data_IF_358172836004
#
_entry.id   IF_358172836004
#
_cell.length_a   1.000
_cell.length_b   1.000
_cell.length_c   1.000
_cell.angle_alpha   90.00
_cell.angle_beta   90.00
_cell.angle_gamma   90.00
#
_symmetry.space_group_name_H-M   'P 1'
#
loop_
_entity.id
_entity.type
_entity.pdbx_description
1 polymer ?
#
# COMPACT_ATOMS: atom_id res chain seq x y z
N UNK A 1 25.17 -39.34 -58.13
CA UNK A 1 24.97 -40.63 -57.12
C UNK A 1 24.92 -39.67 -56.17
N UNK A 2 23.75 -38.64 -55.82
CA UNK A 2 22.30 -38.76 -55.26
C UNK A 2 22.03 -39.49 -53.81
N UNK A 3 22.43 -38.49 -52.75
CA UNK A 3 21.38 -38.64 -51.42
C UNK A 3 21.45 -40.09 -50.29
N UNK A 4 22.09 -39.30 -49.60
CA UNK A 4 20.84 -39.95 -48.08
C UNK A 4 20.84 -38.97 -46.75
N UNK A 5 19.63 -37.83 -47.29
CA UNK A 5 19.46 -37.40 -46.25
C UNK A 5 18.64 -38.33 -44.84
N UNK A 6 18.85 -38.19 -43.90
CA UNK A 6 18.28 -38.81 -42.69
C UNK A 6 17.98 -38.00 -41.95
N UNK A 7 16.20 -37.34 -42.30
CA UNK A 7 15.30 -36.52 -41.20
C UNK A 7 15.04 -37.75 -39.71
N UNK A 8 14.96 -37.05 -38.75
CA UNK A 8 13.94 -37.70 -37.48
C UNK A 8 13.69 -36.09 -37.12
N UNK A 9 12.85 -35.65 -37.09
CA UNK A 9 11.51 -35.59 -36.35
C UNK A 9 11.40 -35.10 -35.19
N UNK A 10 10.78 -34.25 -35.19
CA UNK A 10 10.32 -33.33 -33.73
C UNK A 10 9.29 -33.98 -33.24
N UNK A 11 8.54 -33.87 -31.56
CA UNK A 11 7.70 -33.10 -30.70
C UNK A 11 7.98 -33.85 -29.17
N UNK A 12 7.53 -32.65 -28.21
CA UNK A 12 7.03 -31.57 -28.55
C UNK A 12 6.43 -30.85 -26.93
N UNK A 13 5.94 -30.02 -27.14
CA UNK A 13 5.71 -29.10 -25.77
C UNK A 13 5.93 -27.76 -26.07
N UNK A 14 5.52 -26.79 -27.10
CA UNK A 14 5.63 -25.84 -26.86
C UNK A 14 4.35 -25.26 -26.77
N UNK A 15 4.14 -24.81 -25.59
CA UNK A 15 3.04 -23.71 -24.75
C UNK A 15 3.30 -22.52 -25.86
N UNK A 16 2.13 -22.36 -26.42
CA UNK A 16 1.57 -21.10 -26.83
C UNK A 16 1.12 -19.67 -26.00
N UNK A 17 2.19 -19.04 -25.44
CA UNK A 17 2.27 -18.02 -24.81
C UNK A 17 2.22 -16.79 -26.28
N UNK A 18 0.44 -16.27 -26.34
CA UNK A 18 0.02 -15.49 -27.32
C UNK A 18 0.90 -14.07 -26.90
N UNK A 19 2.46 -13.42 -27.18
CA UNK A 19 2.52 -12.37 -27.18
C UNK A 19 2.05 -11.58 -28.08
N UNK A 20 1.24 -10.45 -27.59
CA UNK A 20 0.54 -9.75 -28.38
C UNK A 20 0.63 -8.09 -27.81
N UNK A 21 2.53 -7.94 -27.74
CA UNK A 21 2.65 -6.84 -27.95
C UNK A 21 2.59 -5.52 -29.01
N UNK A 22 1.08 -4.56 -28.56
CA UNK A 22 0.85 -3.91 -28.89
C UNK A 22 1.88 -2.63 -28.88
N UNK A 23 3.10 -2.11 -29.12
CA UNK A 23 3.59 -1.49 -28.93
C UNK A 23 3.24 0.13 -29.34
N UNK A 24 2.58 1.00 -29.13
CA UNK A 24 2.25 2.00 -29.64
C UNK A 24 2.51 3.78 -28.71
N UNK A 25 4.03 4.41 -29.83
CA UNK A 25 4.45 5.50 -29.37
C UNK A 25 3.40 6.74 -29.47
N UNK A 26 2.86 7.44 -28.48
CA UNK A 26 2.38 8.80 -28.82
C UNK A 26 3.33 9.50 -28.18
N UNK A 27 3.92 10.51 -28.48
CA UNK A 27 4.80 11.91 -28.31
C UNK A 27 3.90 12.77 -28.51
N UNK A 28 3.43 13.44 -27.51
CA UNK A 28 2.51 14.32 -26.48
C UNK A 28 3.54 15.25 -25.51
N UNK A 29 4.50 16.03 -26.03
CA UNK A 29 5.61 16.87 -25.61
C UNK A 29 7.24 16.28 -25.72
N UNK A 30 8.10 17.10 -25.26
CA UNK A 30 9.63 16.62 -25.36
C UNK A 30 10.25 15.48 -24.70
N UNK A 31 9.33 14.69 -24.20
CA UNK A 31 9.39 12.58 -23.92
C UNK A 31 8.87 12.20 -24.90
N UNK A 32 9.58 10.83 -24.53
CA UNK A 32 8.95 9.37 -25.13
C UNK A 32 8.15 8.75 -24.36
N UNK A 33 7.10 8.42 -24.76
CA UNK A 33 6.24 7.23 -23.85
C UNK A 33 6.00 6.13 -24.65
N UNK A 34 5.67 4.77 -23.88
CA UNK A 34 5.78 3.39 -23.96
C UNK A 34 5.02 2.61 -23.31
N UNK A 35 3.64 2.47 -23.62
CA UNK A 35 3.30 1.01 -22.69
C UNK A 35 3.71 -0.43 -22.95
N UNK A 36 3.57 -0.48 -21.91
CA UNK A 36 3.52 -2.41 -22.06
C UNK A 36 2.95 -2.97 -21.20
N UNK A 37 2.13 -4.26 -21.68
CA UNK A 37 0.96 -4.83 -21.37
C UNK A 37 1.65 -6.36 -21.42
N UNK A 38 1.62 -6.59 -20.51
CA UNK A 38 1.87 -8.30 -20.11
C UNK A 38 0.87 -9.24 -19.45
N UNK A 39 1.02 -10.35 -19.25
CA UNK A 39 0.36 -11.56 -18.19
C UNK A 39 0.96 -12.51 -17.82
N UNK A 40 0.81 -12.96 -16.23
CA UNK A 40 1.74 -13.88 -16.13
C UNK A 40 0.09 -14.91 -14.80
N UNK A 41 0.63 -16.02 -14.97
CA UNK A 41 0.28 -16.80 -14.19
C UNK A 41 1.13 -17.64 -12.57
N UNK A 42 0.25 -17.33 -11.66
CA UNK A 42 0.94 -17.06 -10.67
C UNK A 42 0.31 -17.74 -9.01
N UNK A 43 0.74 -18.00 -8.18
CA UNK A 43 0.27 -18.24 -6.85
C UNK A 43 0.36 -16.97 -6.09
N UNK A 44 1.67 -16.55 -5.96
CA UNK A 44 2.25 -15.50 -5.43
C UNK A 44 2.81 -14.18 -6.31
N UNK A 45 2.49 -12.95 -5.50
CA UNK A 45 2.24 -12.02 -6.01
C UNK A 45 3.42 -10.97 -5.28
N UNK A 46 4.69 -10.43 -5.83
CA UNK A 46 5.34 -9.31 -5.45
C UNK A 46 5.80 -8.31 -6.88
N UNK A 47 5.48 -6.82 -5.77
CA UNK A 47 5.35 -5.91 -7.16
C UNK A 47 6.95 -4.42 -6.40
N UNK A 48 7.44 -4.56 -6.86
CA UNK A 48 9.07 -3.30 -6.29
C UNK A 48 9.06 -2.47 -7.45
N UNK A 49 8.45 -1.22 -7.49
CA UNK A 49 8.79 -0.12 -8.19
C UNK A 49 10.30 0.50 -7.64
N UNK A 50 10.27 1.64 -8.20
CA UNK A 50 11.52 2.82 -7.59
C UNK A 50 10.85 4.12 -7.93
N UNK A 51 10.65 4.47 -9.15
CA UNK A 51 9.74 6.04 -9.51
C UNK A 51 8.79 5.57 -10.49
N UNK A 52 7.53 6.54 -10.04
CA UNK A 52 6.14 5.80 -10.76
C UNK A 52 5.09 5.78 -9.73
N UNK A 53 4.01 5.66 -10.32
CA UNK A 53 2.32 5.18 -9.20
C UNK A 53 2.07 3.44 -9.52
N UNK A 54 1.83 3.33 -8.54
CA UNK A 54 1.77 1.49 -8.50
C UNK A 54 -0.27 1.30 -7.99
N UNK A 55 -0.40 0.93 -8.98
CA UNK A 55 -1.97 0.79 -8.58
C UNK A 55 -2.25 -0.78 -8.87
N UNK A 56 -2.67 -1.45 -7.62
CA UNK A 56 -2.92 -3.35 -7.22
C UNK A 56 -4.16 -2.94 -7.23
N UNK A 57 -5.27 -3.86 -8.32
CA UNK A 57 -6.84 -4.30 -7.94
C UNK A 57 -6.60 -5.83 -8.46
N UNK A 58 -7.93 -6.54 -7.37
CA UNK A 58 -8.70 -7.22 -8.03
C UNK A 58 -9.61 -7.48 -8.54
N UNK A 59 -9.73 -8.75 -9.26
CA UNK A 59 -10.65 -8.72 -10.71
C UNK A 59 -10.79 -10.22 -10.77
N UNK A 60 -12.08 -10.60 -11.15
CA UNK A 60 -12.29 -11.63 -11.39
C UNK A 60 -12.15 -12.39 -12.66
N UNK A 61 -10.80 -12.72 -12.83
CA UNK A 61 -9.79 -13.24 -13.68
C UNK A 61 -9.09 -14.72 -13.69
N UNK A 62 -8.40 -15.14 -14.61
CA UNK A 62 -7.40 -16.16 -14.13
C UNK A 62 -5.93 -16.34 -13.84
N UNK A 63 -5.89 -15.03 -14.49
CA UNK A 63 -4.12 -14.31 -15.06
C UNK A 63 -3.91 -13.13 -14.12
N UNK A 64 -2.60 -12.90 -13.57
CA UNK A 64 -2.53 -11.07 -13.49
C UNK A 64 -2.18 -10.45 -14.77
N UNK A 65 -2.78 -9.49 -15.06
CA UNK A 65 -2.17 -8.66 -15.81
C UNK A 65 -1.61 -7.59 -14.96
N UNK A 66 -0.75 -7.53 -15.90
CA UNK A 66 0.11 -5.93 -15.83
C UNK A 66 0.14 -4.93 -17.11
N UNK A 67 -0.32 -3.90 -16.69
CA UNK A 67 -0.27 -2.75 -17.66
C UNK A 67 0.89 -1.46 -16.95
N UNK A 68 1.48 -1.11 -18.08
CA UNK A 68 2.87 -0.14 -17.52
C UNK A 68 2.62 0.64 -18.38
N UNK A 69 2.93 2.38 -18.05
CA UNK A 69 3.58 3.33 -18.74
C UNK A 69 4.63 3.76 -18.54
N UNK A 70 5.68 3.67 -19.44
CA UNK A 70 7.02 3.87 -19.26
C UNK A 70 7.32 5.48 -19.95
N UNK A 71 7.73 6.37 -19.02
CA UNK A 71 8.17 7.50 -19.62
C UNK A 71 9.50 7.65 -19.29
N UNK A 72 10.33 8.97 -20.43
CA UNK A 72 11.59 9.09 -20.64
C UNK A 72 11.82 10.11 -20.86
N UNK A 73 12.83 11.30 -20.91
CA UNK A 73 12.98 12.19 -21.85
C UNK A 73 13.37 11.87 -23.66
N UNK A 74 14.26 10.70 -23.79
CA UNK A 74 14.60 10.78 -24.72
C UNK A 74 14.44 8.67 -24.76
N UNK A 75 14.59 7.81 -26.11
CA UNK A 75 14.55 6.54 -26.59
C UNK A 75 15.19 5.85 -25.62
N UNK A 76 16.68 6.49 -25.16
CA UNK A 76 18.16 5.73 -24.97
C UNK A 76 17.41 5.63 -23.41
N UNK A 77 17.19 6.86 -22.93
CA UNK A 77 16.39 6.52 -21.09
C UNK A 77 15.93 5.49 -20.87
N UNK A 78 14.64 5.57 -21.67
CA UNK A 78 13.56 5.04 -22.39
C UNK A 78 14.10 2.96 -21.95
N UNK A 79 15.06 2.55 -23.10
CA UNK A 79 14.92 2.27 -23.30
C UNK A 79 15.85 1.04 -22.06
N UNK A 80 16.44 1.80 -21.04
CA UNK A 80 17.32 1.44 -19.76
C UNK A 80 16.46 0.82 -18.87
N UNK A 81 15.06 1.69 -18.90
CA UNK A 81 13.96 1.27 -18.02
C UNK A 81 12.65 0.16 -18.60
N UNK A 82 13.72 -1.10 -17.64
CA UNK A 82 12.45 -2.34 -17.73
C UNK A 82 12.20 -3.07 -17.09
N UNK A 83 11.03 -3.83 -16.73
CA UNK A 83 9.79 -4.57 -15.80
C UNK A 83 10.15 -6.06 -16.29
N UNK A 84 11.38 -5.71 -15.31
CA UNK A 84 11.74 -7.71 -14.98
C UNK A 84 10.80 -8.60 -14.30
N UNK A 85 10.45 -9.95 -14.69
CA UNK A 85 9.82 -10.75 -14.37
C UNK A 85 10.40 -11.89 -13.72
N UNK A 86 10.46 -12.38 -12.49
CA UNK A 86 11.40 -13.21 -12.04
C UNK A 86 10.28 -13.77 -11.04
N UNK A 87 10.54 -15.70 -11.51
CA UNK A 87 10.05 -16.43 -11.12
C UNK A 87 10.36 -17.52 -10.37
N UNK A 88 9.93 -17.83 -8.79
CA UNK A 88 10.35 -18.78 -8.16
C UNK A 88 9.48 -19.92 -7.84
N UNK A 89 9.39 -20.92 -8.75
CA UNK A 89 7.96 -21.52 -8.76
C UNK A 89 6.91 -20.60 -8.61
N UNK A 90 6.19 -21.10 -7.61
CA UNK A 90 4.87 -20.30 -7.70
C UNK A 90 4.66 -19.12 -7.32
N UNK A 91 5.59 -18.72 -7.12
CA UNK A 91 5.79 -16.68 -6.83
C UNK A 91 6.50 -15.90 -8.19
N UNK A 92 5.96 -14.92 -8.17
CA UNK A 92 6.42 -14.35 -9.35
C UNK A 92 6.65 -12.96 -8.44
N UNK A 93 8.14 -12.31 -8.83
CA UNK A 93 8.16 -11.05 -7.90
C UNK A 93 8.45 -10.35 -9.68
N UNK A 94 7.84 -8.93 -10.15
CA UNK A 94 7.95 -8.11 -10.78
C UNK A 94 8.53 -7.09 -10.05
N UNK A 95 9.94 -6.43 -11.11
CA UNK A 95 10.58 -5.57 -10.90
C UNK A 95 11.21 -4.10 -11.93
N UNK A 96 11.27 -3.21 -11.21
CA UNK A 96 11.86 -2.11 -12.39
C UNK A 96 12.84 -1.86 -12.03
N UNK A 97 13.87 -2.05 -12.87
CA UNK A 97 15.00 -1.82 -13.39
C UNK A 97 15.54 -0.31 -14.23
N UNK A 98 16.60 0.23 -14.12
CA UNK A 98 16.84 1.20 -14.80
C UNK A 98 17.18 2.54 -13.95
N UNK A 99 17.86 3.23 -15.00
CA UNK A 99 19.38 4.35 -14.70
C UNK A 99 17.84 5.56 -14.08
N UNK A 100 17.14 5.68 -12.91
CA UNK A 100 15.90 6.46 -12.56
C UNK A 100 16.83 7.88 -11.78
N UNK A 101 17.81 7.54 -11.31
CA UNK A 101 19.20 8.77 -10.69
C UNK A 101 19.47 9.59 -12.07
N UNK A 102 19.01 9.61 -12.87
CA UNK A 102 19.68 10.37 -14.41
C UNK A 102 18.87 12.22 -14.31
N UNK A 103 19.27 12.59 -13.06
CA UNK A 103 19.09 14.00 -12.76
C UNK A 103 20.05 14.63 -13.20
N UNK A 104 21.09 14.34 -14.49
CA UNK A 104 22.34 14.98 -15.32
C UNK A 104 21.99 16.22 -15.36
N UNK A 105 22.16 17.28 -14.10
CA UNK A 105 21.89 18.73 -14.36
C UNK A 105 21.27 19.46 -16.03
N UNK A 106 20.02 19.53 -15.95
CA UNK A 106 19.40 21.16 -16.40
C UNK A 106 17.98 19.89 -17.59
N UNK A 107 16.97 20.95 -17.03
CA UNK A 107 15.49 21.12 -17.92
C UNK A 107 15.19 19.76 -18.42
N UNK A 108 15.24 18.47 -18.11
CA UNK A 108 14.79 16.91 -18.13
C UNK A 108 13.30 16.22 -16.98
N UNK A 109 12.42 15.67 -17.53
CA UNK A 109 11.54 14.66 -16.49
C UNK A 109 12.30 13.63 -16.29
N UNK A 110 12.22 13.15 -14.89
CA UNK A 110 12.84 11.88 -14.36
C UNK A 110 12.15 10.60 -15.07
N UNK A 111 12.85 9.71 -15.77
CA UNK A 111 12.44 8.59 -15.96
C UNK A 111 11.42 7.96 -14.41
N UNK A 112 10.46 7.06 -15.36
CA UNK A 112 9.52 6.70 -14.25
C UNK A 112 8.25 5.49 -15.33
N UNK A 113 8.58 4.55 -14.25
CA UNK A 113 7.00 3.89 -14.84
C UNK A 113 5.80 3.63 -13.97
N UNK A 114 4.94 3.78 -14.20
CA UNK A 114 3.71 3.92 -14.17
C UNK A 114 3.10 2.31 -14.14
N UNK A 115 2.60 1.87 -12.94
CA UNK A 115 2.15 0.13 -12.89
C UNK A 115 0.63 0.20 -12.77
N UNK A 116 -0.33 -0.61 -13.30
CA UNK A 116 -1.23 -1.26 -13.21
C UNK A 116 -1.36 -2.53 -13.35
N UNK A 117 -1.40 -2.82 -11.98
CA UNK A 117 -1.06 -4.24 -11.80
C UNK A 117 -3.32 -5.20 -11.22
N UNK A 118 -3.76 -5.90 -12.19
CA UNK A 118 -4.96 -6.64 -12.15
C UNK A 118 -4.75 -7.55 -11.35
N UNK A 119 -5.12 -8.32 -10.53
CA UNK A 119 -4.72 -9.94 -9.86
C UNK A 119 -6.11 -10.59 -9.71
N UNK A 120 -6.19 -11.68 -9.53
CA UNK A 120 -7.19 -12.29 -9.47
C UNK A 120 -7.16 -12.67 -7.76
N UNK A 121 -8.66 -13.18 -7.56
CA UNK A 121 -8.67 -13.68 -6.32
C UNK A 121 -7.93 -14.64 -5.48
N UNK A 122 -7.19 -15.48 -6.51
CA UNK A 122 -6.94 -16.53 -6.15
C UNK A 122 -5.57 -16.11 -5.82
N UNK A 123 -4.93 -14.87 -6.47
CA UNK A 123 -3.09 -15.12 -6.21
C UNK A 123 -3.28 -14.23 -4.87
N UNK A 124 -2.55 -14.62 -4.27
CA UNK A 124 -1.52 -14.06 -2.76
C UNK A 124 -0.74 -12.79 -2.96
N UNK A 125 -1.28 -11.50 -2.88
CA UNK A 125 -0.21 -10.46 -3.05
C UNK A 125 0.69 -10.15 -2.00
N UNK A 126 1.90 -10.52 -2.04
CA UNK A 126 2.78 -10.75 -0.70
C UNK A 126 3.37 -9.07 0.11
N UNK A 127 3.53 -8.36 -1.20
CA UNK A 127 4.49 -6.80 -0.91
C UNK A 127 3.98 -6.07 -2.32
N UNK A 128 3.70 -5.13 -2.22
CA UNK A 128 3.86 -4.23 -3.13
C UNK A 128 4.97 -2.76 -2.63
N UNK A 129 5.70 -2.39 -3.41
CA UNK A 129 6.87 -1.60 -2.82
C UNK A 129 7.06 -0.38 -4.26
N UNK A 130 6.99 0.78 -3.73
CA UNK A 130 7.86 1.73 -4.43
C UNK A 130 8.50 2.85 -3.69
N UNK A 131 9.65 3.43 -4.38
CA UNK A 131 10.48 4.32 -3.27
C UNK A 131 9.99 5.59 -3.65
N UNK A 132 9.40 5.88 -4.94
CA UNK A 132 8.84 7.45 -5.12
C UNK A 132 7.69 7.21 -6.10
N UNK A 133 6.62 7.70 -5.52
CA UNK A 133 5.20 7.49 -6.50
C UNK A 133 4.10 7.04 -5.47
N UNK A 134 2.28 7.41 -5.52
CA UNK A 134 1.67 7.03 -5.20
C UNK A 134 1.23 5.84 -5.21
N UNK A 135 0.96 4.79 -4.20
CA UNK A 135 0.62 3.46 -4.25
C UNK A 135 -0.91 3.21 -3.26
N UNK A 136 -1.86 2.76 -4.74
CA UNK A 136 -3.19 2.57 -4.66
C UNK A 136 -2.89 0.75 -4.22
N UNK A 137 -3.74 0.05 -3.51
CA UNK A 137 -4.36 -1.19 -3.09
C UNK A 137 -5.49 -2.03 -2.47
N UNK A 138 -5.71 -2.81 -3.89
CA UNK A 138 -6.84 -3.38 -3.56
C UNK A 138 -6.27 -5.00 -3.36
N UNK A 139 -6.22 -5.57 -2.39
CA UNK A 139 -5.57 -7.17 -2.50
C UNK A 139 -6.64 -8.08 -2.03
N UNK A 140 -7.39 -7.93 -1.36
CA UNK A 140 -8.34 -8.66 -1.10
C UNK A 140 -8.24 -9.47 0.34
N UNK A 141 -8.40 -10.79 0.78
CA UNK A 141 -8.67 -11.15 2.13
C UNK A 141 -6.82 -12.05 2.19
N UNK A 142 -5.38 -11.57 1.52
CA UNK A 142 -4.39 -11.76 2.01
C UNK A 142 -3.95 -10.63 2.47
N UNK A 143 -2.99 -10.93 3.50
CA UNK A 143 -1.95 -10.00 4.25
C UNK A 143 -1.24 -9.29 3.12
N UNK A 144 -0.94 -8.43 3.04
CA UNK A 144 0.37 -7.33 2.19
C UNK A 144 0.49 -6.49 2.79
N UNK A 145 2.05 -6.64 2.60
CA UNK A 145 3.20 -5.49 3.31
C UNK A 145 2.97 -4.30 1.47
N UNK A 146 2.28 -3.26 2.23
CA UNK A 146 2.43 -1.97 1.32
C UNK A 146 3.33 -1.11 2.22
N UNK A 147 4.29 -0.76 1.34
CA UNK A 147 5.14 0.91 1.23
C UNK A 147 5.71 1.50 0.11
N UNK A 148 5.96 2.41 0.77
CA UNK A 148 6.45 3.75 -0.40
C UNK A 148 7.42 4.30 0.82
N UNK A 149 8.54 5.15 0.16
CA UNK A 149 9.20 5.96 0.67
C UNK A 149 8.54 7.83 0.75
N UNK A 150 8.21 7.93 -0.31
CA UNK A 150 7.47 8.93 -0.91
C UNK A 150 6.74 9.10 -2.01
N UNK A 151 5.65 9.51 -1.14
CA UNK A 151 3.77 9.03 -2.18
C UNK A 151 3.09 9.41 -0.81
N UNK A 152 1.58 9.22 -1.66
CA UNK A 152 0.63 8.56 -0.68
C UNK A 152 0.19 7.22 -1.02
N UNK A 153 -0.34 7.06 0.40
CA UNK A 153 -0.61 5.35 0.36
C UNK A 153 -2.12 5.16 0.75
N UNK A 154 -3.40 4.39 -0.45
CA UNK A 154 -4.60 4.16 -0.19
C UNK A 154 -4.43 2.86 -0.34
N UNK A 155 -5.35 2.30 0.92
CA UNK A 155 -5.41 0.74 1.02
C UNK A 155 -7.16 0.70 0.71
N UNK A 156 -7.93 0.05 -0.05
CA UNK A 156 -9.23 0.63 -0.52
C UNK A 156 -9.80 -0.87 -0.08
N UNK A 157 -9.11 -1.88 -0.05
CA UNK A 157 -9.30 -3.81 0.39
C UNK A 157 -8.73 -4.42 0.79
N UNK A 158 -9.12 -5.00 1.66
CA UNK A 158 -8.29 -6.53 2.69
C UNK A 158 -7.05 -5.84 3.37
N UNK A 159 -6.57 -7.31 3.53
CA UNK A 159 -5.39 -7.01 5.17
C UNK A 159 -3.81 -6.44 4.85
N UNK A 160 -3.80 -5.42 5.41
CA UNK A 160 -2.46 -4.78 5.00
C UNK A 160 -1.90 -4.42 6.22
N UNK A 161 -0.37 -3.93 6.40
CA UNK A 161 0.71 -3.63 6.84
C UNK A 161 0.95 -2.65 6.29
N UNK A 162 1.35 -1.45 6.66
CA UNK A 162 0.89 -0.22 5.60
C UNK A 162 2.40 0.73 6.17
N UNK A 163 3.51 1.38 5.15
CA UNK A 163 4.06 2.01 5.70
C UNK A 163 5.20 3.16 4.59
N UNK A 164 4.94 4.00 5.13
CA UNK A 164 5.44 5.25 4.56
C UNK A 164 6.59 5.67 5.19
N UNK A 165 7.45 7.04 4.76
CA UNK A 165 8.09 7.57 4.95
C UNK A 165 7.77 9.12 4.99
N UNK A 166 7.19 9.89 3.56
CA UNK A 166 6.74 11.09 3.63
C UNK A 166 5.30 10.76 3.06
N UNK A 167 4.39 10.85 3.06
CA UNK A 167 2.93 11.10 2.36
C UNK A 167 1.70 10.60 3.48
N UNK A 168 0.49 10.91 2.83
CA UNK A 168 -0.69 10.61 3.54
C UNK A 168 -0.80 8.96 3.18
N UNK A 169 -1.79 8.39 4.18
CA UNK A 169 -2.10 7.08 4.20
C UNK A 169 -3.92 7.15 4.65
N UNK A 170 -4.73 6.39 3.26
CA UNK A 170 -6.14 6.38 3.68
C UNK A 170 -6.07 4.63 3.37
N UNK A 171 -6.78 4.73 4.50
CA UNK A 171 -7.83 3.23 3.97
C UNK A 171 -9.25 2.92 4.12
N UNK A 172 -9.93 2.44 3.70
CA UNK A 172 -11.68 2.80 3.19
C UNK A 172 -11.69 1.38 4.16
N UNK A 173 -13.40 1.13 4.37
CA UNK A 173 -14.23 0.79 5.29
C UNK A 173 -13.88 -0.99 4.83
N UNK A 174 -13.05 -1.22 3.76
CA UNK A 174 -13.37 -2.60 3.00
C UNK A 174 -11.63 -2.94 3.49
N UNK A 175 -11.41 -2.11 3.98
CA UNK A 175 -9.74 -2.16 4.83
C UNK A 175 -9.45 -2.68 5.76
N UNK A 176 -8.64 -3.34 6.29
CA UNK A 176 -8.43 -3.66 7.24
C UNK A 176 -7.07 -4.20 8.42
N UNK A 177 -6.41 -2.88 8.15
CA UNK A 177 -4.98 -2.71 8.51
C UNK A 177 -4.09 -3.15 9.66
N UNK A 178 -3.18 -4.16 9.80
CA UNK A 178 -2.49 -4.61 10.84
C UNK A 178 -1.85 -4.26 11.64
N UNK A 179 -1.24 -3.13 10.92
CA UNK A 179 -0.31 -1.83 11.48
C UNK A 179 -0.24 -0.86 10.24
N UNK A 180 0.18 0.37 11.15
CA UNK A 180 0.06 1.54 10.07
C UNK A 180 1.33 2.44 10.54
N UNK A 181 2.77 3.10 9.79
CA UNK A 181 3.75 3.83 10.03
C UNK A 181 3.96 4.86 9.21
N UNK A 182 4.03 6.13 9.69
CA UNK A 182 4.36 6.98 8.59
C UNK A 182 5.43 7.75 9.53
N UNK A 183 6.22 9.02 8.79
CA UNK A 183 7.28 9.40 9.41
C UNK A 183 6.69 10.72 9.40
N UNK A 184 6.12 11.12 8.30
CA UNK A 184 5.54 12.47 7.76
C UNK A 184 4.12 12.37 6.83
N UNK A 185 3.22 12.84 7.42
CA UNK A 185 1.75 12.73 6.24
C UNK A 185 0.41 12.03 7.82
N UNK A 186 -0.53 12.67 7.15
CA UNK A 186 -1.95 12.46 8.04
C UNK A 186 -1.90 10.69 7.71
N UNK A 187 -2.75 10.42 8.98
CA UNK A 187 -2.92 8.80 8.88
C UNK A 187 -4.68 9.07 9.10
N UNK A 188 -5.60 8.28 8.12
CA UNK A 188 -6.97 7.97 8.15
C UNK A 188 -7.29 6.41 8.12
N UNK A 189 -7.77 5.83 9.09
CA UNK A 189 -8.01 4.72 8.73
C UNK A 189 -9.62 4.09 9.58
N UNK A 190 -10.30 4.22 8.63
CA UNK A 190 -11.92 3.85 8.60
C UNK A 190 -12.11 2.58 9.58
N UNK A 191 -11.26 1.38 9.36
CA UNK A 191 -11.90 0.25 9.80
C UNK A 191 -10.82 -0.40 10.52
N UNK A 192 -10.12 -0.23 11.39
CA UNK A 192 -9.44 -0.36 12.53
C UNK A 192 -9.09 -1.61 13.44
N UNK A 193 -10.44 -2.88 13.00
CA UNK A 193 -10.47 -3.96 13.34
C UNK A 193 -9.45 -4.77 14.08
N UNK A 194 -8.57 -4.87 12.96
CA UNK A 194 -7.51 -5.64 13.15
C UNK A 194 -6.13 -4.78 13.46
N UNK A 195 -6.05 -4.10 13.76
CA UNK A 195 -4.89 -2.84 14.29
C UNK A 195 -4.79 -3.16 15.10
N UNK A 196 -3.49 -2.95 15.25
CA UNK A 196 -2.62 -3.33 16.83
C UNK A 196 -1.66 -2.02 16.91
N UNK A 197 -0.79 -1.54 16.16
CA UNK A 197 -0.23 -0.62 16.16
C UNK A 197 -0.53 0.99 14.96
N UNK A 198 -0.36 2.23 15.46
CA UNK A 198 -0.06 2.77 14.57
C UNK A 198 0.87 3.63 15.16
N UNK A 199 2.28 4.68 14.41
CA UNK A 199 3.43 5.21 14.78
C UNK A 199 2.89 6.15 13.92
N UNK A 200 3.48 7.63 14.21
CA UNK A 200 3.76 8.80 13.71
C UNK A 200 4.44 9.93 14.42
N UNK A 201 5.91 10.77 13.01
CA UNK A 201 6.20 11.71 13.92
C UNK A 201 5.58 12.60 13.67
N UNK A 202 5.06 12.73 12.31
CA UNK A 202 4.39 14.39 12.15
C UNK A 202 3.30 13.91 11.71
N UNK A 203 2.18 14.41 11.51
CA UNK A 203 0.75 14.22 10.74
C UNK A 203 -0.58 13.72 11.90
N UNK A 204 -1.83 14.40 11.38
CA UNK A 204 -2.61 13.98 12.36
C UNK A 204 -3.37 12.43 11.81
N UNK A 205 -3.65 12.22 13.06
CA UNK A 205 -4.04 10.37 13.19
C UNK A 205 -5.71 10.25 13.48
N UNK A 206 -6.83 9.82 12.34
CA UNK A 206 -7.91 9.55 12.66
C UNK A 206 -7.87 7.92 12.73
N UNK A 207 -8.61 7.28 13.74
CA UNK A 207 -8.98 6.04 13.64
C UNK A 207 -10.04 5.52 13.84
N UNK A 208 -11.04 5.11 13.32
CA UNK A 208 -12.63 4.16 13.59
C UNK A 208 -12.02 2.51 14.06
N UNK A 209 -12.75 2.08 14.92
CA UNK A 209 -12.86 0.99 15.75
C UNK A 209 -14.69 0.62 15.58
N UNK A 210 -14.82 -0.16 14.24
CA UNK A 210 -15.97 -0.65 14.41
C UNK A 210 -15.95 -2.06 15.01
N UNK A 211 -15.09 -2.33 15.26
CA UNK A 211 -14.76 -3.98 15.78
C UNK A 211 -13.50 -3.84 16.45
N UNK A 212 -12.95 -4.70 17.69
CA UNK A 212 -11.62 -5.00 17.63
C UNK A 212 -11.28 -6.18 17.99
N UNK A 213 -10.47 -7.00 17.68
CA UNK A 213 -9.63 -8.23 17.86
C UNK A 213 -8.63 -8.22 19.08
N UNK A 214 -7.64 -7.09 19.21
CA UNK A 214 -6.70 -7.20 19.77
C UNK A 214 -6.45 -5.70 21.11
N UNK A 215 -5.43 -5.77 21.74
CA UNK A 215 -4.57 -3.94 21.86
C UNK A 215 -4.28 -3.57 20.66
N UNK A 216 -4.72 -2.00 21.21
CA UNK A 216 -3.92 -0.97 19.85
C UNK A 216 -3.34 -0.33 20.90
N UNK A 217 -1.85 -0.21 20.24
CA UNK A 217 -1.18 1.51 20.53
C UNK A 217 -1.59 2.07 19.28
N UNK A 218 -1.30 3.54 20.03
CA UNK A 218 -1.57 4.69 18.24
C UNK A 218 -0.30 5.21 19.43
N UNK A 219 0.92 5.94 18.75
CA UNK A 219 2.23 6.79 18.82
C UNK A 219 2.35 8.06 18.14
N UNK A 220 1.95 8.97 18.58
CA UNK A 220 2.28 10.01 17.91
C UNK A 220 3.27 11.06 18.30
N UNK A 221 4.55 11.96 17.75
CA UNK A 221 5.46 12.95 18.26
C UNK A 221 4.42 14.15 18.05
N UNK A 222 4.25 14.77 17.17
CA UNK A 222 3.61 15.83 16.67
C UNK A 222 1.87 15.55 15.45
N UNK A 223 0.69 16.45 16.29
CA UNK A 223 -0.36 15.65 15.40
C UNK A 223 -1.69 15.78 16.54
N UNK A 224 -2.70 15.76 16.07
CA UNK A 224 -3.53 15.94 16.72
C UNK A 224 -4.20 14.19 16.72
N UNK A 225 -4.65 13.66 17.36
CA UNK A 225 -5.31 11.99 17.90
C UNK A 225 -6.92 11.80 17.73
N UNK A 226 -7.70 11.38 17.02
CA UNK A 226 -8.86 11.43 16.99
C UNK A 226 -9.43 9.87 16.83
N UNK A 227 -9.62 9.20 18.02
CA UNK A 227 -10.40 7.94 17.98
C UNK A 227 -11.69 7.87 18.08
N UNK A 228 -12.66 6.97 17.39
CA UNK A 228 -13.79 6.88 16.95
C UNK A 228 -14.03 5.47 17.35
N UNK A 229 -14.92 5.24 18.38
CA UNK A 229 -14.93 3.97 18.88
C UNK A 229 -17.04 3.63 18.86
N UNK A 230 -16.95 2.23 18.40
CA UNK A 230 -18.61 2.02 18.25
C UNK A 230 -18.80 1.30 19.56
N UNK A 231 -20.36 2.00 19.98
CA UNK A 231 -20.98 1.51 21.29
C UNK A 231 -20.96 0.38 22.10
N UNK A 232 -21.10 -0.72 21.04
CA UNK A 232 -21.27 -1.66 21.73
C UNK A 232 -19.43 -2.63 22.10
N UNK A 233 -19.02 -1.85 21.43
CA UNK A 233 -17.26 -2.63 22.44
C UNK A 233 -17.17 -2.55 23.65
N UNK A 234 -16.35 -3.89 23.66
CA UNK A 234 -15.88 -3.19 25.49
C UNK A 234 -14.01 -3.28 25.21
N UNK A 235 -13.68 -1.59 25.80
CA UNK A 235 -12.90 -1.11 25.42
C UNK A 235 -12.10 -0.45 26.97
N UNK A 236 -10.96 -0.46 27.46
CA UNK A 236 -10.24 0.36 28.16
C UNK A 236 -9.12 1.53 27.08
N UNK A 237 -9.80 2.79 27.56
CA UNK A 237 -9.30 4.11 26.58
C UNK A 237 -8.25 4.26 27.52
N UNK A 238 -6.64 4.58 27.15
CA UNK A 238 -5.87 5.42 28.21
C UNK A 238 -5.47 6.20 26.97
N UNK A 239 -5.79 7.92 27.70
CA UNK A 239 -4.78 8.33 26.25
C UNK A 239 -4.16 9.46 27.22
N UNK A 240 -3.13 10.03 26.50
CA UNK A 240 -2.04 10.85 27.03
C UNK A 240 -1.33 11.60 25.82
N UNK A 241 -1.39 12.87 26.48
CA UNK A 241 -0.87 14.38 25.27
C UNK A 241 0.32 15.01 26.63
N UNK A 242 1.58 14.82 26.26
CA UNK A 242 2.11 15.84 27.17
C UNK A 242 2.05 16.96 26.84
N UNK A 243 1.87 17.57 25.92
CA UNK A 243 1.46 19.11 25.33
C UNK A 243 -0.14 18.92 24.34
N UNK A 244 -1.02 19.19 25.12
CA UNK A 244 -2.29 19.04 24.57
C UNK A 244 -3.06 19.11 25.15
N UNK A 245 -4.69 19.07 25.22
CA UNK A 245 -6.15 18.95 25.59
C UNK A 245 -6.27 17.52 25.42
N UNK A 246 -6.52 16.33 26.21
CA UNK A 246 -7.29 14.89 26.10
C UNK A 246 -8.26 14.86 26.29
N UNK A 247 -9.50 15.35 25.97
CA UNK A 247 -10.92 15.06 25.86
C UNK A 247 -11.56 13.33 25.48
N UNK A 248 -12.59 12.78 26.24
CA UNK A 248 -13.21 11.56 26.26
C UNK A 248 -14.55 12.25 26.39
N UNK A 249 -14.75 11.63 25.33
CA UNK A 249 -16.56 11.92 24.73
C UNK A 249 -17.45 10.50 24.60
N UNK A 250 -18.96 10.78 24.69
CA UNK A 250 -19.78 9.25 24.54
C UNK A 250 -20.27 8.70 25.95
N UNK A 251 -20.02 7.25 25.60
CA UNK A 251 -20.81 6.47 27.27
C UNK A 251 -19.44 6.34 28.07
N UNK A 252 -18.40 6.24 27.94
CA UNK A 252 -17.10 6.28 28.72
C UNK A 252 -17.33 5.83 30.14
N UNK A 253 -17.38 5.33 30.71
CA UNK A 253 -17.32 5.35 31.94
C UNK A 253 -15.59 5.77 32.57
N UNK A 254 -15.52 7.58 32.95
CA UNK A 254 -14.53 8.02 32.82
C UNK A 254 -13.93 7.63 34.34
N UNK A 255 -12.58 6.85 34.36
CA UNK A 255 -11.82 6.54 35.47
C UNK A 255 -11.17 7.98 36.10
N UNK A 256 -10.73 8.81 34.79
CA UNK A 256 -9.79 9.92 35.36
C UNK A 256 -9.89 10.94 33.99
N UNK A 257 -9.93 12.13 34.24
CA UNK A 257 -10.07 13.33 33.28
C UNK A 257 -8.80 14.15 33.94
N UNK A 258 -8.20 14.44 32.93
CA UNK A 258 -7.40 15.64 33.52
C UNK A 258 -7.14 16.73 32.08
N UNK A 259 -6.00 17.66 32.33
CA UNK A 259 -5.53 18.52 31.22
C UNK A 259 -4.36 17.52 30.58
N UNK A 260 -4.50 16.95 29.68
CA UNK A 260 -3.18 15.96 29.05
C UNK A 260 -3.24 14.35 28.86
N UNK A 261 -4.45 13.94 29.69
CA UNK A 261 -4.63 12.77 30.36
C UNK A 261 -6.17 12.16 30.31
N UNK A 262 -6.69 11.33 29.55
CA UNK A 262 -7.78 10.64 30.19
C UNK A 262 -7.68 9.25 30.13
N UNK A 263 -8.70 8.43 31.06
CA UNK A 263 -8.48 7.04 30.64
C UNK A 263 -10.24 6.60 31.69
N UNK A 264 -10.98 5.86 30.58
CA UNK A 264 -12.05 5.50 30.66
C UNK A 264 -12.42 4.07 29.57
N UNK A 265 -13.62 3.45 30.49
CA UNK A 265 -13.96 2.38 30.13
C UNK A 265 -15.59 2.32 29.32
N UNK A 266 -15.03 1.51 28.41
CA UNK A 266 -16.70 1.13 27.90
C UNK A 266 -16.96 -0.30 27.44
N UNK A 267 -18.20 -0.36 28.42
CA UNK A 267 -18.50 -1.98 28.41
C UNK A 267 -17.49 -2.80 29.21
N UNK A 268 -17.15 -4.07 29.27
CA UNK A 268 -16.14 -4.71 30.18
C UNK A 268 -15.28 -4.06 29.73
N UNK A 269 -14.75 -3.66 28.96
CA UNK A 269 -13.25 -3.40 28.97
C UNK A 269 -12.11 -4.14 29.04
N UNK A 270 -12.40 -5.33 27.72
CA UNK A 270 -11.78 -6.62 27.61
C UNK A 270 -10.34 -6.40 26.34
N UNK A 271 -10.58 -5.31 25.70
CA UNK A 271 -9.48 -5.18 24.90
C UNK A 271 -8.89 -3.24 25.54
N UNK A 272 -7.57 -3.02 24.90
CA UNK A 272 -7.04 -1.87 25.63
C UNK A 272 -6.56 -0.62 24.57
N UNK A 273 -7.02 0.14 24.40
CA UNK A 273 -6.34 1.35 23.18
C UNK A 273 -5.41 2.48 23.97
N UNK A 274 -4.41 1.98 23.58
CA UNK A 274 -3.63 3.11 24.40
C UNK A 274 -3.44 4.18 22.83
N UNK A 275 -3.26 5.61 23.43
CA UNK A 275 -2.72 6.61 22.88
C UNK A 275 -1.99 7.29 23.15
N UNK A 276 -0.42 7.94 22.90
CA UNK A 276 0.37 8.55 23.22
C UNK A 276 0.46 10.28 22.65
N UNK A 277 0.18 10.96 22.68
CA UNK A 277 1.26 12.21 21.47
C UNK A 277 2.27 12.61 22.37
N UNK A 278 3.20 13.15 21.81
CA UNK A 278 4.14 14.44 22.54
C UNK A 278 3.51 15.53 22.73
N UNK A 279 2.92 16.37 21.05
CA UNK A 279 2.43 17.22 21.11
C UNK A 279 1.28 17.38 19.86
N UNK A 280 0.34 17.99 20.36
CA UNK A 280 -1.46 18.08 19.83
C UNK A 280 -2.65 17.52 21.11
N UNK A 281 -3.92 17.29 20.50
CA UNK A 281 -5.50 17.29 21.09
C UNK A 281 -5.30 15.94 21.09
N UNK A 282 -5.61 14.91 21.74
CA UNK A 282 -6.23 13.93 21.89
C UNK A 282 -7.34 13.68 22.09
N UNK A 283 -8.87 13.50 21.28
CA UNK A 283 -9.62 12.92 21.08
C UNK A 283 -10.19 11.21 20.93
N UNK A 284 -11.35 10.70 22.52
CA UNK A 284 -11.58 9.26 22.10
C UNK A 284 -13.17 9.37 22.01
N UNK A 285 -14.10 9.35 21.25
CA UNK A 285 -15.12 9.89 20.88
C UNK A 285 -16.17 8.11 20.54
N UNK A 286 -17.56 8.24 21.48
CA UNK A 286 -18.55 6.73 20.66
C UNK A 286 -18.78 7.49 19.63
N UNK A 287 -19.09 6.58 18.62
CA UNK A 287 -20.07 7.25 17.59
C UNK A 287 -21.05 6.79 17.21
N UNK A 288 -22.31 6.73 16.64
CA UNK A 288 -23.76 6.46 16.69
C UNK A 288 -23.68 5.52 15.50
#
# INVERSE_FOLDING_TARGET
MTREESRRTLLGGLGTAAIGALAGCVSVGDGVTEEISRTYETEQLTVETRVGDLTVDTADRDDVLVEGERQANDEDQLDELTLEAERNGDSLALRVQGNTDASGLLFGSTPRIDLNVTVPSSVAVARLETNTGDLTAATGDTETDVETNTGDIQVTDGVAEVRTNTGDVETGDAATPTGVRTNTGDLSVEDGRMLRQVDTDTGDVEVGFPALDGDVSIDTDTGDVALRVAPELDVTADAESSTGDVTGAGQFEAVAQRSGRFEGTLGDGTHRVRVRSSTGDVTVEVFD
#
